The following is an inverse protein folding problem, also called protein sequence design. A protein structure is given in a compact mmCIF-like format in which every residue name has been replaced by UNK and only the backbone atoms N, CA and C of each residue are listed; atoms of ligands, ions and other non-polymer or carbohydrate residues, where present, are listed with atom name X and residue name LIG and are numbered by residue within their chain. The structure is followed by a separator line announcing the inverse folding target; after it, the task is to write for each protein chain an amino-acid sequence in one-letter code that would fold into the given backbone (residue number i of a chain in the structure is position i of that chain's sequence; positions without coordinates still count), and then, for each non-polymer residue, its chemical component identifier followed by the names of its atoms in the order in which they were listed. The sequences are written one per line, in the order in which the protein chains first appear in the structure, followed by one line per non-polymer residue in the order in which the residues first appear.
data_IF_587577659448
#
_entry.id   IF_587577659448
#
_cell.length_a   1.000
_cell.length_b   1.000
_cell.length_c   1.000
_cell.angle_alpha   90.00
_cell.angle_beta   90.00
_cell.angle_gamma   90.00
#
_symmetry.space_group_name_H-M   'P 1'
#
loop_
_entity.id
_entity.type
_entity.pdbx_description
1 polymer ?
#
# COMPACT_ATOMS: atom_id res chain seq x y z
N UNK A 1 -0.92 -25.35 12.44
CA UNK A 1 -2.39 -24.28 11.00
C UNK A 1 -3.21 -24.86 10.27
N UNK A 2 -4.28 -23.51 10.35
CA UNK A 2 -5.67 -23.71 9.98
C UNK A 2 -5.95 -22.70 9.48
N UNK A 3 -6.90 -22.40 8.80
CA UNK A 3 -7.51 -21.77 7.86
C UNK A 3 -8.62 -20.75 9.21
N UNK A 4 -8.28 -19.14 7.99
CA UNK A 4 -8.93 -18.25 8.68
C UNK A 4 -10.27 -18.20 9.09
N UNK A 5 -11.12 -19.33 8.54
CA UNK A 5 -12.78 -19.18 8.20
C UNK A 5 -13.58 -18.64 9.52
N UNK A 6 -13.51 -19.25 10.51
CA UNK A 6 -13.89 -18.77 11.59
C UNK A 6 -13.40 -17.84 12.71
N UNK A 7 -12.91 -16.78 12.39
CA UNK A 7 -12.18 -15.93 13.30
C UNK A 7 -12.81 -14.71 12.95
N UNK A 8 -13.23 -13.90 14.31
CA UNK A 8 -14.11 -12.80 13.88
C UNK A 8 -12.47 -11.69 13.86
N UNK A 9 -13.36 -10.09 13.52
CA UNK A 9 -12.11 -9.51 13.31
C UNK A 9 -11.48 -8.84 14.79
N UNK A 10 -12.01 -9.17 15.44
CA UNK A 10 -11.34 -8.68 17.38
C UNK A 10 -10.09 -9.81 17.43
N UNK A 11 -10.55 -10.87 17.30
CA UNK A 11 -9.20 -12.01 17.10
C UNK A 11 -8.00 -11.86 16.68
N UNK A 12 -8.44 -11.31 15.21
CA UNK A 12 -7.41 -11.00 14.46
C UNK A 12 -6.47 -9.49 14.30
N UNK A 13 -7.28 -8.41 14.88
CA UNK A 13 -6.84 -7.26 15.61
C UNK A 13 -6.05 -7.45 16.53
N UNK A 14 -6.58 -8.52 17.27
CA UNK A 14 -5.35 -8.65 18.68
C UNK A 14 -4.42 -9.46 18.29
N UNK A 15 -3.98 -10.19 17.57
CA UNK A 15 -2.95 -11.05 17.12
C UNK A 15 -1.97 -9.92 15.98
N UNK A 16 -3.05 -8.97 15.57
CA UNK A 16 -1.76 -8.49 15.01
C UNK A 16 -1.42 -7.35 15.34
N UNK A 17 -1.82 -6.61 16.77
CA UNK A 17 -1.45 -5.11 17.22
C UNK A 17 -0.54 -6.24 18.71
N UNK A 18 -0.65 -7.93 18.96
CA UNK A 18 0.46 -8.21 19.41
C UNK A 18 1.56 -8.49 18.90
N UNK A 19 1.35 -9.14 17.53
CA UNK A 19 2.80 -9.31 16.45
C UNK A 19 3.45 -8.10 16.03
N UNK A 20 2.80 -7.24 15.66
CA UNK A 20 3.44 -5.36 15.39
C UNK A 20 3.32 -4.37 16.63
N UNK A 21 3.74 -5.09 18.02
CA UNK A 21 3.80 -3.95 19.26
C UNK A 21 4.87 -3.76 19.07
N UNK A 22 5.71 -4.00 18.50
CA UNK A 22 7.24 -3.20 18.48
C UNK A 22 7.58 -2.54 16.99
N UNK A 23 6.63 -2.29 16.33
CA UNK A 23 6.75 -1.72 15.27
C UNK A 23 5.52 -0.11 15.75
N UNK A 24 5.98 0.95 15.24
CA UNK A 24 4.99 2.20 15.54
C UNK A 24 3.77 2.29 14.84
N UNK A 25 3.36 1.24 14.71
CA UNK A 25 2.13 0.65 13.63
C UNK A 25 0.95 1.04 14.92
N UNK A 26 0.28 1.95 15.04
CA UNK A 26 -0.94 3.05 15.73
C UNK A 26 -1.86 2.41 14.59
N UNK A 27 -2.84 1.97 15.19
CA UNK A 27 -4.07 1.42 14.73
C UNK A 27 -4.94 0.64 15.01
N UNK A 28 -6.05 1.31 14.99
CA UNK A 28 -7.78 0.76 15.89
C UNK A 28 -7.88 -0.15 14.85
N UNK A 29 -8.71 -1.13 15.51
CA UNK A 29 -9.66 -1.60 14.72
C UNK A 29 -10.08 -1.83 13.47
N UNK A 30 -10.67 -0.16 13.13
CA UNK A 30 -11.66 0.17 11.89
C UNK A 30 -10.20 0.18 11.15
N UNK A 31 -9.18 0.73 11.78
CA UNK A 31 -8.20 0.94 10.39
C UNK A 31 -7.80 0.06 9.53
N UNK A 32 -7.35 -1.39 10.65
CA UNK A 32 -7.25 -2.64 10.46
C UNK A 32 -8.17 -3.15 9.32
N UNK A 33 -9.92 -3.22 9.63
CA UNK A 33 -10.37 -3.38 8.55
C UNK A 33 -10.31 -2.46 7.15
N UNK A 34 -10.25 -1.08 7.10
CA UNK A 34 -10.29 -0.64 6.28
C UNK A 34 -8.86 -1.36 5.17
N UNK A 35 -7.52 -1.47 5.97
CA UNK A 35 -6.67 -1.98 5.28
C UNK A 35 -6.79 -3.49 4.72
N UNK A 36 -7.30 -4.04 5.67
CA UNK A 36 -7.92 -5.58 5.34
C UNK A 36 -8.64 -5.63 4.30
N UNK A 37 -9.79 -4.50 3.91
CA UNK A 37 -10.82 -4.35 2.75
C UNK A 37 -10.06 -3.79 1.87
N UNK A 38 -9.28 -3.07 1.46
CA UNK A 38 -8.71 -2.10 0.73
C UNK A 38 -7.35 -3.32 -0.43
N UNK A 39 -6.41 -3.65 0.67
CA UNK A 39 -5.84 -4.98 0.04
C UNK A 39 -6.30 -6.06 -0.19
N UNK A 40 -7.99 -6.24 -0.23
CA UNK A 40 -8.51 -7.10 -0.84
C UNK A 40 -8.63 -8.96 -0.10
N UNK A 41 -8.83 -8.66 1.27
CA UNK A 41 -8.69 -9.51 2.21
C UNK A 41 -9.79 -11.04 1.88
N UNK A 42 -8.96 -11.96 1.79
CA UNK A 42 -9.93 -13.33 1.84
C UNK A 42 -9.61 -14.15 2.81
N UNK A 43 -10.51 -14.53 3.91
CA UNK A 43 -10.17 -15.56 4.51
C UNK A 43 -10.28 -16.10 4.44
N UNK A 44 -10.82 -17.27 3.95
CA UNK A 44 -10.34 -18.47 3.08
C UNK A 44 -9.18 -19.06 2.65
N UNK A 45 -8.29 -17.60 2.64
CA UNK A 45 -6.95 -18.19 1.85
C UNK A 45 -5.19 -17.64 2.75
N UNK A 46 -6.40 -17.40 4.08
CA UNK A 46 -5.60 -16.33 5.15
C UNK A 46 -5.29 -17.71 6.29
N UNK A 47 -4.26 -17.52 6.75
CA UNK A 47 -3.64 -18.86 7.93
C UNK A 47 -3.02 -18.50 9.02
N UNK A 48 -3.48 -18.84 10.11
CA UNK A 48 -3.01 -18.45 11.21
C UNK A 48 -2.49 -20.00 11.99
N UNK A 49 -1.30 -19.84 12.94
CA UNK A 49 -0.84 -20.87 14.20
C UNK A 49 -1.50 -20.29 14.64
N UNK A 50 -2.04 -21.34 15.36
CA UNK A 50 -2.88 -21.14 17.05
C UNK A 50 -2.22 -22.04 18.28
N UNK A 51 -2.46 -21.79 19.52
CA UNK A 51 -2.19 -22.09 20.78
C UNK A 51 -3.36 -22.07 21.42
N UNK A 52 -3.53 -22.98 22.37
CA UNK A 52 -4.60 -22.45 23.22
C UNK A 52 -5.69 -21.61 22.42
N UNK A 53 -6.18 -21.86 21.30
CA UNK A 53 -7.41 -21.42 20.21
C UNK A 53 -6.98 -19.80 20.63
N UNK A 54 -5.79 -19.39 20.81
CA UNK A 54 -5.39 -17.88 20.51
C UNK A 54 -4.08 -17.57 18.86
N UNK A 55 -4.88 -17.07 17.97
CA UNK A 55 -3.09 -16.89 17.00
C UNK A 55 -2.51 -16.58 17.86
N UNK A 56 -1.20 -16.87 17.46
CA UNK A 56 0.08 -17.21 17.88
C UNK A 56 0.63 -16.13 16.78
N UNK A 57 0.61 -16.74 15.26
CA UNK A 57 0.89 -16.46 14.22
C UNK A 57 0.23 -16.33 13.00
N UNK A 58 0.36 -15.82 12.03
CA UNK A 58 -0.45 -15.20 11.06
C UNK A 58 -0.08 -14.83 9.84
N UNK A 59 -0.38 -15.10 8.59
CA UNK A 59 -0.22 -14.90 6.97
C UNK A 59 -1.61 -14.59 6.65
N UNK A 60 -2.17 -12.83 6.37
CA UNK A 60 -3.62 -12.75 5.89
C UNK A 60 -3.20 -12.64 4.25
N UNK A 61 -3.87 -12.73 3.48
CA UNK A 61 -3.97 -12.42 2.58
C UNK A 61 -5.04 -11.98 1.58
N UNK A 62 -4.88 -11.23 0.64
CA UNK A 62 -5.61 -10.33 -0.42
C UNK A 62 -5.55 -10.95 -1.66
N UNK A 63 -6.53 -11.35 -2.77
CA UNK A 63 -6.51 -12.05 -3.78
C UNK A 63 -7.17 -11.20 -4.77
N UNK A 64 -6.69 -11.26 -5.61
CA UNK A 64 -7.03 -10.37 -7.03
C UNK A 64 -6.27 -10.75 -8.06
N UNK A 65 -6.68 -10.06 -9.32
CA UNK A 65 -5.91 -9.66 -10.84
C UNK A 65 -4.58 -9.16 -10.27
N UNK A 66 -3.61 -8.51 -10.87
CA UNK A 66 -2.53 -8.40 -10.32
C UNK A 66 -1.25 -8.35 -11.59
N UNK A 67 -0.48 -7.81 -12.21
CA UNK A 67 0.45 -8.10 -13.18
C UNK A 67 0.15 -8.61 -14.18
N UNK A 68 -0.08 -8.44 -15.22
CA UNK A 68 -0.72 -9.14 -16.46
C UNK A 68 -1.49 -9.59 -16.25
N UNK A 69 -2.56 -9.51 -15.70
CA UNK A 69 -3.60 -10.15 -15.53
C UNK A 69 -3.85 -11.65 -14.66
N UNK A 70 -2.78 -11.83 -14.14
CA UNK A 70 -2.53 -13.22 -13.22
C UNK A 70 -3.31 -12.62 -12.12
N UNK A 71 -3.65 -14.06 -11.54
CA UNK A 71 -4.33 -14.11 -10.16
C UNK A 71 -3.23 -14.39 -8.90
N UNK A 72 -3.22 -13.46 -8.52
CA UNK A 72 -2.43 -13.40 -7.22
C UNK A 72 -2.79 -13.31 -5.76
N UNK A 73 -1.93 -13.59 -5.19
CA UNK A 73 -2.33 -13.37 -3.67
C UNK A 73 -1.17 -12.71 -2.94
N UNK A 74 -1.91 -11.83 -2.35
CA UNK A 74 -0.72 -10.57 -1.53
C UNK A 74 -0.74 -10.63 -0.18
N UNK A 75 0.40 -10.90 0.75
CA UNK A 75 0.70 -10.78 1.68
C UNK A 75 0.42 -9.04 2.27
N UNK A 76 -1.20 -9.19 3.02
CA UNK A 76 -1.47 -7.96 3.82
C UNK A 76 -0.90 -7.38 4.97
N UNK A 77 -0.25 -9.15 5.34
CA UNK A 77 0.46 -8.70 6.70
C UNK A 77 0.82 -10.02 7.32
N UNK A 78 1.74 -9.78 7.43
CA UNK A 78 2.31 -11.53 8.23
C UNK A 78 3.33 -11.26 9.42
N UNK A 79 2.52 -12.18 10.82
CA UNK A 79 3.09 -11.30 11.89
C UNK A 79 3.26 -12.65 12.87
N UNK A 80 4.25 -12.64 14.23
CA UNK A 80 3.99 -13.94 14.88
C UNK A 80 4.67 -12.93 16.28
N UNK A 81 3.47 -13.41 17.34
CA UNK A 81 3.42 -12.83 18.82
C UNK A 81 5.18 -13.03 18.89
N UNK A 82 5.14 -11.85 19.95
CA UNK A 82 6.56 -11.76 20.60
C UNK A 82 7.08 -13.31 21.38
N UNK A 83 6.47 -13.50 21.67
CA UNK A 83 6.64 -14.40 22.76
C UNK A 83 6.79 -16.09 22.00
N UNK A 84 6.31 -16.07 20.49
CA UNK A 84 6.04 -17.18 19.86
C UNK A 84 7.85 -17.51 18.49
N UNK A 85 8.00 -16.05 18.43
CA UNK A 85 9.12 -15.82 17.66
C UNK A 85 10.16 -16.83 17.47
N UNK A 86 10.74 -16.76 16.73
CA UNK A 86 12.17 -18.01 16.51
C UNK A 86 11.88 -19.49 15.78
N UNK A 87 10.62 -19.38 16.30
CA UNK A 87 9.65 -21.20 16.06
C UNK A 87 9.68 -21.59 14.53
N UNK A 88 9.85 -20.60 13.39
CA UNK A 88 9.81 -21.05 12.39
C UNK A 88 8.49 -20.63 11.99
N UNK A 89 7.33 -20.42 12.69
CA UNK A 89 6.01 -20.70 12.50
C UNK A 89 5.20 -19.61 11.18
N UNK A 90 6.01 -18.77 10.87
CA UNK A 90 6.02 -18.15 9.61
C UNK A 90 6.37 -18.97 8.18
N UNK A 91 7.37 -18.91 8.30
CA UNK A 91 7.75 -20.37 7.25
C UNK A 91 6.37 -21.46 7.15
N UNK A 92 6.48 -22.17 8.18
CA UNK A 92 5.35 -22.84 8.57
C UNK A 92 4.13 -22.74 7.87
N UNK A 93 3.78 -21.45 8.28
CA UNK A 93 2.30 -21.09 7.97
C UNK A 93 2.67 -20.81 6.29
N UNK A 94 3.29 -20.45 5.86
CA UNK A 94 3.51 -20.19 4.06
C UNK A 94 3.65 -21.45 3.52
N UNK A 95 4.55 -22.57 3.97
CA UNK A 95 4.25 -23.81 3.17
C UNK A 95 3.16 -24.44 3.50
N UNK A 96 2.48 -24.54 4.19
CA UNK A 96 1.12 -24.87 5.29
C UNK A 96 0.06 -24.60 3.77
N UNK A 97 -0.29 -22.72 3.47
CA UNK A 97 -0.90 -22.23 2.21
C UNK A 97 -0.87 -22.68 0.98
N UNK A 98 0.66 -23.14 0.73
CA UNK A 98 0.93 -22.80 -0.84
C UNK A 98 0.08 -24.15 -1.25
N UNK A 99 -0.44 -25.41 -0.78
CA UNK A 99 -1.28 -25.93 -1.78
C UNK A 99 -2.94 -25.80 -1.83
N UNK A 100 -2.46 -25.11 -0.80
CA UNK A 100 -4.27 -24.04 -0.67
C UNK A 100 -4.62 -23.00 -1.45
N UNK A 101 -3.66 -22.20 -2.10
CA UNK A 101 -3.47 -21.52 -3.16
C UNK A 101 -3.11 -21.94 -4.22
N UNK A 102 -2.53 -22.86 -4.27
CA UNK A 102 -1.92 -23.58 -5.62
C UNK A 102 -3.79 -23.86 -6.28
N UNK A 103 -4.13 -24.75 -5.47
CA UNK A 103 -5.83 -25.51 -5.80
C UNK A 103 -6.85 -24.43 -6.44
N UNK A 104 -6.58 -23.12 -5.69
CA UNK A 104 -7.30 -22.16 -5.98
C UNK A 104 -7.10 -20.93 -7.22
N UNK A 105 -6.05 -21.80 -7.94
CA UNK A 105 -5.86 -21.00 -9.42
C UNK A 105 -4.94 -19.64 -9.27
N UNK A 106 -4.33 -19.53 -7.81
CA UNK A 106 -3.16 -18.22 -7.44
C UNK A 106 -2.34 -18.94 -8.48
N UNK A 107 -1.59 -17.88 -9.41
CA UNK A 107 -0.20 -17.97 -9.75
C UNK A 107 0.56 -17.37 -9.19
N UNK A 108 0.58 -16.14 -8.36
CA UNK A 108 1.68 -15.63 -8.10
C UNK A 108 1.47 -15.14 -6.62
N UNK A 109 2.58 -15.54 -5.62
CA UNK A 109 2.24 -14.79 -4.54
C UNK A 109 3.22 -13.38 -4.33
N UNK A 110 2.57 -12.12 -4.04
CA UNK A 110 3.50 -11.06 -3.68
C UNK A 110 3.50 -10.72 -2.27
N UNK A 111 4.66 -10.09 -1.93
CA UNK A 111 4.58 -9.47 -0.78
C UNK A 111 5.44 -7.77 -0.84
N UNK A 112 5.69 -6.88 0.20
CA UNK A 112 6.58 -6.13 0.47
C UNK A 112 7.17 -6.27 1.56
N UNK A 113 9.01 -6.28 1.39
CA UNK A 113 9.48 -6.22 2.47
C UNK A 113 10.01 -4.82 3.05
N UNK A 114 10.10 -4.23 4.19
CA UNK A 114 11.28 -3.09 4.15
C UNK A 114 12.73 -3.62 3.98
N UNK A 115 14.10 -3.50 3.35
CA UNK A 115 15.04 -3.63 2.74
C UNK A 115 16.23 -3.81 4.39
N UNK A 116 15.75 -3.27 5.23
CA UNK A 116 16.44 -3.12 6.19
C UNK A 116 16.24 -4.68 7.55
N UNK A 117 15.24 -5.43 7.05
CA UNK A 117 14.11 -7.09 8.08
C UNK A 117 14.62 -7.73 7.18
N UNK A 118 16.12 -7.77 7.44
CA UNK A 118 17.17 -8.93 7.25
C UNK A 118 16.39 -10.60 7.10
N UNK A 119 15.85 -10.26 8.78
CA UNK A 119 15.05 -11.65 9.42
C UNK A 119 14.25 -11.77 7.90
N UNK A 120 13.64 -10.91 7.35
CA UNK A 120 12.08 -11.43 6.94
C UNK A 120 12.81 -11.79 5.64
N UNK A 121 13.67 -10.90 4.84
CA UNK A 121 14.38 -11.18 3.79
C UNK A 121 14.46 -12.24 3.23
N UNK A 122 15.60 -13.06 4.42
CA UNK A 122 16.14 -14.65 4.82
C UNK A 122 15.10 -15.66 4.72
N UNK A 123 13.79 -15.28 5.16
CA UNK A 123 12.36 -16.33 5.23
C UNK A 123 12.21 -16.68 3.73
N UNK A 124 11.86 -14.76 3.27
CA UNK A 124 11.02 -15.39 2.02
C UNK A 124 11.91 -15.85 0.87
N UNK A 125 12.98 -15.78 1.35
CA UNK A 125 14.68 -15.84 0.13
C UNK A 125 14.42 -17.79 0.37
N UNK A 126 14.40 -17.84 1.58
CA UNK A 126 14.52 -19.51 1.81
C UNK A 126 13.34 -20.11 1.25
N UNK A 127 11.82 -19.49 0.68
CA UNK A 127 10.80 -20.07 0.67
C UNK A 127 10.58 -19.93 -1.19
N UNK A 128 11.85 -19.52 -1.64
CA UNK A 128 11.79 -19.40 -3.26
C UNK A 128 11.30 -17.70 -3.61
N UNK A 129 11.03 -16.79 -2.73
CA UNK A 129 10.83 -15.25 -3.23
C UNK A 129 11.66 -14.75 -3.76
N UNK A 130 11.41 -14.23 -5.03
CA UNK A 130 12.91 -13.14 -5.67
C UNK A 130 12.39 -11.78 -5.84
N UNK A 131 13.08 -11.00 -5.64
CA UNK A 131 13.02 -9.84 -5.20
C UNK A 131 12.36 -9.17 -7.09
N UNK A 132 11.18 -8.25 -7.35
CA UNK A 132 10.50 -7.76 -8.81
C UNK A 132 11.56 -6.61 -8.78
N UNK A 133 10.93 -5.50 -7.66
CA UNK A 133 11.51 -4.71 -8.00
C UNK A 133 11.95 -3.76 -6.30
N UNK A 134 12.04 -2.39 -6.13
CA UNK A 134 12.49 -1.74 -5.46
C UNK A 134 11.58 -0.08 -5.16
N UNK A 135 11.12 -0.43 -3.60
CA UNK A 135 10.00 1.16 -3.90
C UNK A 135 10.84 1.56 -2.49
N UNK A 136 10.34 3.12 -2.75
CA UNK A 136 10.79 4.76 -1.73
C UNK A 136 9.70 4.25 -1.28
N UNK A 137 9.40 4.82 0.46
CA UNK A 137 8.75 5.79 0.99
C UNK A 137 9.20 7.08 0.89
N UNK A 138 8.05 7.79 1.37
CA UNK A 138 8.38 9.45 1.81
C UNK A 138 7.59 9.76 2.81
N UNK A 139 8.03 10.30 4.20
CA UNK A 139 6.89 10.72 5.26
C UNK A 139 7.37 12.23 5.34
N UNK A 140 6.40 13.11 6.37
CA UNK A 140 6.79 14.44 6.83
C UNK A 140 5.56 14.75 7.39
N UNK A 141 6.23 15.63 7.92
CA UNK A 141 4.73 16.53 9.09
C UNK A 141 4.34 16.93 7.97
N UNK A 142 2.83 17.43 7.76
CA UNK A 142 2.40 18.18 7.64
C UNK A 142 2.41 19.84 7.26
N UNK A 143 2.83 20.21 8.65
CA UNK A 143 3.32 21.97 8.36
C UNK A 143 4.43 22.25 7.96
N UNK A 144 5.36 21.38 7.57
CA UNK A 144 6.85 21.07 6.89
C UNK A 144 6.45 21.28 5.30
N UNK A 145 5.35 20.26 4.56
CA UNK A 145 4.61 20.39 3.26
C UNK A 145 4.82 21.55 3.17
N UNK A 146 3.90 22.49 3.80
CA UNK A 146 3.10 23.43 3.55
C UNK A 146 3.58 24.46 3.47
N UNK A 147 4.69 24.84 4.11
CA UNK A 147 6.41 25.59 4.07
C UNK A 147 6.69 25.60 2.51
N UNK A 148 6.79 24.69 1.67
CA UNK A 148 6.90 24.65 0.91
C UNK A 148 6.24 24.42 -0.90
N UNK A 149 4.45 24.62 -0.28
CA UNK A 149 3.80 24.94 -1.19
C UNK A 149 3.94 26.90 -1.80
N UNK A 150 4.05 26.74 -2.81
CA UNK A 150 4.17 28.14 -3.82
C UNK A 150 2.22 28.31 -3.49
N UNK A 151 2.46 30.03 -3.19
CA UNK A 151 1.15 30.89 -3.20
C UNK A 151 0.60 30.98 -4.92
N UNK A 152 1.76 30.74 -6.16
CA UNK A 152 1.73 30.97 -7.58
C UNK A 152 0.31 29.94 -7.88
N UNK A 153 -0.44 29.76 -8.10
CA UNK A 153 -1.74 28.51 -8.65
C UNK A 153 -1.29 28.30 -10.13
N UNK A 154 -1.10 27.30 -10.06
CA UNK A 154 -0.85 26.48 -11.44
C UNK A 154 -2.61 27.19 -12.44
N UNK A 155 -2.24 27.35 -13.57
CA UNK A 155 -3.65 27.46 -14.54
C UNK A 155 -4.79 26.16 -14.33
N UNK A 156 -4.91 25.99 -13.73
CA UNK A 156 -5.63 25.12 -13.19
C UNK A 156 -7.16 24.70 -12.21
N UNK A 157 -8.08 24.21 -12.83
CA UNK A 157 -9.19 24.34 -11.76
C UNK A 157 -8.97 22.63 -10.89
N UNK A 158 -9.47 22.29 -10.17
CA UNK A 158 -9.38 21.80 -9.05
C UNK A 158 -10.94 20.57 -8.89
N UNK A 159 -11.21 19.86 -9.48
CA UNK A 159 -12.28 19.08 -9.10
C UNK A 159 -12.31 17.74 -8.13
N UNK A 160 -13.45 17.32 -7.79
CA UNK A 160 -13.73 16.34 -7.44
C UNK A 160 -13.82 15.09 -8.32
N UNK A 161 -13.44 13.81 -8.22
CA UNK A 161 -13.41 12.51 -9.32
C UNK A 161 -14.07 11.48 -8.62
N UNK A 162 -14.48 10.45 -9.56
CA UNK A 162 -14.53 8.90 -8.75
C UNK A 162 -13.52 7.96 -9.59
N UNK A 163 -13.16 6.97 -8.99
CA UNK A 163 -12.63 6.36 -8.80
C UNK A 163 -12.13 6.06 -10.75
N UNK A 164 -13.33 5.66 -11.51
CA UNK A 164 -13.83 5.37 -12.89
C UNK A 164 -12.58 6.20 -12.97
N UNK A 165 -13.08 7.82 -12.96
CA UNK A 165 -12.94 8.82 -13.98
C UNK A 165 -11.40 8.78 -14.40
N UNK A 166 -10.56 8.27 -13.59
CA UNK A 166 -8.85 8.20 -13.64
C UNK A 166 -8.34 7.11 -14.48
N UNK A 167 -9.71 5.92 -15.19
CA UNK A 167 -8.89 4.52 -15.63
C UNK A 167 -8.22 5.02 -16.99
N UNK A 168 -8.82 6.11 -17.61
CA UNK A 168 -8.37 6.69 -18.92
C UNK A 168 -6.56 7.58 -18.46
N UNK A 169 -6.44 8.08 -17.37
CA UNK A 169 -5.50 8.47 -16.98
C UNK A 169 -4.19 7.52 -16.66
N UNK A 170 -4.24 6.19 -16.42
CA UNK A 170 -3.17 4.91 -16.13
C UNK A 170 -1.84 5.68 -16.63
N UNK A 171 -1.85 6.22 -17.55
CA UNK A 171 -0.43 6.34 -18.92
C UNK A 171 0.19 8.20 -18.35
N UNK A 172 -0.71 8.22 -17.39
CA UNK A 172 -0.05 9.43 -16.68
C UNK A 172 1.14 9.33 -15.51
N UNK A 173 1.20 7.64 -15.30
CA UNK A 173 2.63 7.10 -14.13
C UNK A 173 3.47 7.00 -15.32
N UNK A 174 4.59 6.82 -14.60
CA UNK A 174 5.80 7.11 -14.58
C UNK A 174 6.36 5.29 -14.73
N UNK A 175 5.67 5.00 -13.62
CA UNK A 175 5.90 3.39 -13.28
C UNK A 175 4.25 2.38 -12.65
N UNK A 176 3.82 1.68 -13.11
CA UNK A 176 3.34 0.23 -12.66
C UNK A 176 3.42 0.42 -10.84
N UNK A 177 1.42 1.60 -10.56
CA UNK A 177 1.55 1.09 -8.62
C UNK A 177 1.40 -0.29 -8.02
N UNK A 178 2.02 0.28 -6.89
CA UNK A 178 1.85 -1.53 -6.22
C UNK A 178 0.48 -1.90 -6.13
N UNK A 179 0.12 -3.05 -5.59
CA UNK A 179 -0.55 -3.76 -5.03
C UNK A 179 -1.80 -2.94 -4.13
N UNK A 180 -1.40 -2.30 -2.90
CA UNK A 180 -1.67 -1.51 -2.11
C UNK A 180 -2.43 -0.32 -3.28
N UNK A 181 -1.68 0.77 -4.10
CA UNK A 181 -1.97 1.90 -4.71
C UNK A 181 -2.42 1.47 -6.15
N UNK A 182 -2.92 0.38 -6.44
CA UNK A 182 -2.94 0.37 -7.65
C UNK A 182 -5.31 0.45 -7.54
N UNK A 183 -5.17 0.71 -9.08
CA UNK A 183 -7.06 1.28 -9.27
C UNK A 183 -7.78 -0.57 -8.22
N UNK A 184 -7.38 -1.21 -8.20
CA UNK A 184 -8.63 -2.41 -7.77
C UNK A 184 -8.12 -2.04 -6.39
N UNK A 185 -7.68 -1.59 -5.81
CA UNK A 185 -7.28 -1.41 -4.05
C UNK A 185 -8.07 -0.37 -3.92
N UNK A 186 -7.69 0.81 -5.08
CA UNK A 186 -8.31 2.07 -4.82
C UNK A 186 -10.28 1.81 -5.07
N UNK A 187 -10.29 1.32 -5.53
CA UNK A 187 -11.99 0.88 -5.75
C UNK A 187 -12.91 0.07 -4.38
N UNK A 188 -11.62 -0.87 -3.99
CA UNK A 188 -12.07 -1.76 -2.86
C UNK A 188 -11.78 -0.86 -1.50
N UNK A 189 -10.98 0.43 -1.83
CA UNK A 189 -11.15 1.21 -0.54
C UNK A 189 -12.21 1.42 -0.52
N UNK A 190 -12.89 2.38 -1.92
CA UNK A 190 -13.96 3.14 -1.99
C UNK A 190 -13.90 4.43 -1.20
N UNK A 191 -14.89 4.79 -0.24
CA UNK A 191 -15.00 6.77 0.26
C UNK A 191 -13.85 6.72 1.80
N UNK A 192 -13.18 5.85 1.53
CA UNK A 192 -11.50 5.64 2.58
C UNK A 192 -10.77 6.92 2.21
N UNK A 193 -10.78 6.90 0.87
CA UNK A 193 -9.88 7.78 -0.06
C UNK A 193 -10.81 8.79 -0.88
N UNK A 194 -10.00 9.49 -1.20
CA UNK A 194 -10.59 10.88 -1.59
C UNK A 194 -9.55 10.93 -3.22
N UNK A 195 -10.36 11.27 -4.34
CA UNK A 195 -9.61 11.63 -5.51
C UNK A 195 -10.07 12.50 -6.42
N UNK A 196 -9.05 13.49 -6.85
CA UNK A 196 -8.61 14.91 -6.84
C UNK A 196 -8.40 14.60 -8.72
N UNK A 197 -9.18 15.81 -9.41
CA UNK A 197 -8.81 16.11 -10.57
C UNK A 197 -8.01 17.75 -10.93
N UNK A 198 -6.71 17.30 -11.93
CA UNK A 198 -6.51 18.88 -12.06
C UNK A 198 -6.66 18.78 -13.51
N UNK A 199 -8.03 20.18 -13.92
CA UNK A 199 -8.50 20.33 -15.28
C UNK A 199 -7.52 21.78 -16.05
N UNK A 200 -7.29 21.37 -17.08
CA UNK A 200 -6.72 22.46 -17.84
C UNK A 200 -7.70 22.37 -19.33
N UNK A 201 -8.09 24.13 -19.21
CA UNK A 201 -8.56 23.81 -20.63
C UNK A 201 -10.07 22.75 -20.65
N UNK A 202 -10.58 22.40 -19.62
CA UNK A 202 -11.30 21.06 -19.63
C UNK A 202 -10.93 19.66 -19.89
N UNK A 203 -9.86 19.76 -19.58
CA UNK A 203 -8.64 18.67 -20.42
C UNK A 203 -8.27 17.65 -18.50
N UNK A 204 -8.38 16.93 -18.41
CA UNK A 204 -7.52 16.18 -17.41
C UNK A 204 -6.08 15.93 -17.17
N UNK A 205 -5.25 16.77 -17.01
CA UNK A 205 -4.37 17.37 -17.09
C UNK A 205 -3.22 16.47 -15.69
N UNK A 206 -3.72 16.10 -14.56
CA UNK A 206 -3.16 14.97 -13.61
C UNK A 206 -4.54 14.86 -12.50
N UNK A 207 -4.05 14.05 -11.79
CA UNK A 207 -4.78 13.67 -10.78
C UNK A 207 -4.45 13.25 -9.24
N UNK A 208 -4.73 13.48 -7.98
CA UNK A 208 -4.13 12.77 -6.82
C UNK A 208 -5.65 11.64 -5.98
N UNK A 209 -4.54 10.97 -5.80
CA UNK A 209 -5.79 9.72 -4.83
C UNK A 209 -4.89 9.83 -3.50
N UNK A 210 -6.15 10.03 -2.68
CA UNK A 210 -5.52 10.05 -1.28
C UNK A 210 -6.55 9.41 0.16
N UNK A 211 -5.86 9.35 1.27
CA UNK A 211 -6.63 9.17 2.54
C UNK A 211 -6.95 10.44 3.49
N UNK A 212 -7.80 10.85 3.38
CA UNK A 212 -7.81 12.43 4.33
C UNK A 212 -7.39 12.19 5.78
N UNK A 213 -7.95 11.03 6.31
CA UNK A 213 -7.61 10.74 7.69
C UNK A 213 -5.71 10.42 7.90
N UNK A 214 -5.37 9.26 6.80
CA UNK A 214 -4.20 9.00 7.58
C UNK A 214 -2.52 9.90 6.63
N UNK A 215 -3.11 10.89 5.51
CA UNK A 215 -2.42 11.69 4.73
C UNK A 215 -1.63 11.15 3.74
N UNK A 216 -1.88 9.53 3.60
CA UNK A 216 -1.55 8.68 2.69
C UNK A 216 -2.14 9.04 0.94
N UNK A 217 -0.98 9.95 0.20
CA UNK A 217 -0.84 9.46 -0.84
C UNK A 217 -0.57 8.40 -2.18
N UNK A 218 -1.75 7.82 -2.18
CA UNK A 218 -2.20 6.55 -3.07
C UNK A 218 -1.39 6.49 -4.06
N UNK A 219 -1.67 8.14 -5.12
CA UNK A 219 -1.22 8.33 -6.73
C UNK A 219 -1.31 9.56 -6.74
N UNK A 220 0.30 10.10 -7.00
CA UNK A 220 -0.12 11.19 -7.68
C UNK A 220 0.30 11.33 -8.97
N UNK A 221 -0.36 11.74 -10.54
CA UNK A 221 0.11 11.58 -11.54
C UNK A 221 0.22 12.77 -12.13
N UNK A 222 0.63 13.47 -13.40
CA UNK A 222 0.36 14.35 -14.57
C UNK A 222 0.71 14.21 -15.32
N UNK A 223 0.07 14.13 -16.39
CA UNK A 223 -0.32 13.72 -17.94
C UNK A 223 1.70 14.67 -18.44
N UNK A 224 2.30 13.90 -18.90
CA UNK A 224 3.47 14.11 -19.22
C UNK A 224 3.63 15.74 -20.62
N UNK A 225 2.53 16.01 -21.02
CA UNK A 225 2.51 17.08 -21.48
C UNK A 225 2.01 18.30 -20.56
N UNK A 226 1.63 18.11 -19.51
CA UNK A 226 1.13 19.09 -18.31
C UNK A 226 2.30 19.14 -17.21
N UNK A 227 2.98 18.34 -17.19
CA UNK A 227 4.23 18.45 -16.47
C UNK A 227 5.04 19.95 -16.21
N UNK A 228 5.68 20.50 -14.95
CA UNK A 228 6.18 21.38 -14.73
C UNK A 228 5.71 22.92 -15.23
N UNK A 229 4.05 22.71 -15.09
CA UNK A 229 3.30 23.76 -15.15
C UNK A 229 2.24 24.22 -13.96
N UNK A 230 3.11 23.00 -12.49
CA UNK A 230 2.62 23.25 -11.25
C UNK A 230 1.27 22.25 -11.02
N UNK A 231 0.66 21.46 -11.91
CA UNK A 231 -0.29 21.00 -11.82
C UNK A 231 -0.43 20.03 -10.55
N UNK A 232 0.68 19.02 -10.31
CA UNK A 232 1.11 18.53 -9.25
C UNK A 232 0.72 19.19 -8.10
N UNK A 233 1.74 20.13 -7.71
CA UNK A 233 1.52 21.60 -6.64
C UNK A 233 0.10 21.68 -6.31
N UNK A 234 -0.29 22.00 -7.05
CA UNK A 234 -1.99 22.78 -7.09
C UNK A 234 -2.58 21.52 -6.66
N UNK A 235 -2.41 19.72 -7.00
CA UNK A 235 -3.42 19.09 -6.45
C UNK A 235 -2.53 19.00 -5.08
N UNK A 236 -1.35 19.02 -4.28
CA UNK A 236 -0.57 18.59 -3.19
C UNK A 236 -1.33 19.25 -2.47
N UNK A 237 -1.76 20.73 -2.75
CA UNK A 237 -2.18 21.82 -2.02
C UNK A 237 -3.36 21.69 -1.56
N UNK A 238 -4.37 21.55 -2.33
CA UNK A 238 -5.81 21.04 -1.98
C UNK A 238 -6.01 19.71 -1.61
N UNK A 239 -5.34 18.25 -1.24
CA UNK A 239 -4.52 17.33 -0.94
C UNK A 239 -4.62 17.96 0.26
N UNK A 240 -3.45 18.87 1.07
CA UNK A 240 -3.26 19.27 2.69
C UNK A 240 -4.67 20.12 2.99
N UNK A 241 -4.56 20.51 2.06
CA UNK A 241 -6.05 21.71 3.12
C UNK A 241 -7.55 20.09 3.26
N UNK A 242 -7.65 19.30 2.85
CA UNK A 242 -8.53 18.11 3.03
C UNK A 242 -8.15 17.52 4.17
N UNK A 243 -7.10 16.95 4.67
CA UNK A 243 -6.29 16.30 4.81
C UNK A 243 -5.95 16.92 6.59
N UNK A 244 -6.54 15.74 7.34
CA UNK A 244 -6.66 15.67 8.71
C UNK A 244 -5.72 15.30 9.42
N UNK A 245 -4.43 14.07 8.97
CA UNK A 245 -3.45 13.91 9.37
C UNK A 245 -2.44 14.78 10.01
N UNK A 246 -1.91 15.07 10.50
CA UNK A 246 -0.47 15.84 10.88
C UNK A 246 0.69 15.19 9.98
N UNK A 247 0.73 14.28 9.62
CA UNK A 247 1.48 13.52 8.50
C UNK A 247 1.03 13.20 7.04
N UNK A 248 2.21 13.72 6.50
CA UNK A 248 1.37 13.39 4.76
C UNK A 248 2.74 12.51 4.69
N UNK A 249 2.12 11.19 3.95
CA UNK A 249 3.31 9.78 3.29
C UNK A 249 3.22 9.70 2.27
N UNK A 250 3.72 9.21 1.17
CA UNK A 250 4.02 8.19 -0.01
C UNK A 250 4.73 7.01 0.12
N UNK A 251 4.06 6.02 -0.25
CA UNK A 251 4.37 4.77 -0.02
C UNK A 251 4.35 4.35 -1.54
N UNK A 252 5.66 3.42 -1.56
CA UNK A 252 5.64 2.32 -2.69
C UNK A 252 5.58 3.24 -3.98
N UNK A 253 6.86 3.59 -3.95
CA UNK A 253 7.28 4.89 -5.06
C UNK A 253 8.58 3.62 -6.14
N UNK A 254 8.07 3.52 -6.78
CA UNK A 254 8.78 2.52 -7.83
C UNK A 254 10.37 3.16 -7.87
N UNK A 255 11.43 2.71 -7.52
CA UNK A 255 12.72 3.68 -7.73
C UNK A 255 13.90 2.55 -8.94
N UNK A 256 14.38 3.79 -9.75
CA UNK A 256 14.27 4.91 -9.59
C UNK A 256 13.10 5.20 -10.35
N UNK A 257 12.49 6.86 -9.77
CA UNK A 257 11.65 7.58 -10.71
C UNK A 257 11.67 9.23 -10.18
N UNK A 258 12.71 9.68 -11.02
CA UNK A 258 13.57 10.80 -10.83
C UNK A 258 12.66 11.83 -11.07
N UNK A 259 11.14 11.73 -11.86
CA UNK A 259 10.20 12.87 -12.02
C UNK A 259 9.60 12.84 -10.61
N UNK A 260 9.01 12.03 -9.83
CA UNK A 260 8.21 12.15 -8.96
C UNK A 260 9.26 12.22 -7.55
N UNK A 261 10.44 11.73 -7.30
CA UNK A 261 11.52 11.75 -6.64
C UNK A 261 11.96 13.15 -6.77
N UNK A 262 12.07 14.18 -7.42
CA UNK A 262 12.54 15.63 -7.66
C UNK A 262 11.27 15.86 -6.97
N UNK A 263 9.84 15.86 -7.80
CA UNK A 263 8.61 17.07 -6.98
C UNK A 263 8.64 16.59 -5.73
N UNK A 264 9.22 15.70 -4.97
CA UNK A 264 8.75 15.43 -3.47
C UNK A 264 9.36 15.73 -2.88
N UNK A 265 10.82 15.78 -3.00
CA UNK A 265 11.85 16.82 -2.39
C UNK A 265 11.73 18.07 -2.75
N UNK A 266 11.34 18.61 -3.69
CA UNK A 266 10.81 19.83 -3.74
C UNK A 266 10.08 20.63 -3.03
N UNK A 267 8.82 19.46 -1.97
CA UNK A 267 7.87 20.26 -1.31
C UNK A 267 8.69 19.25 0.34
N UNK A 268 9.95 19.41 0.06
CA UNK A 268 10.43 19.01 1.80
C UNK A 268 9.99 17.72 2.07
N UNK A 269 9.14 16.71 1.30
CA UNK A 269 8.60 15.60 1.33
C UNK A 269 9.90 14.12 1.43
N UNK A 270 10.61 14.12 2.59
CA UNK A 270 11.75 13.04 2.65
C UNK A 270 11.39 11.62 2.77
N UNK A 271 12.98 11.33 2.17
CA UNK A 271 12.91 9.73 1.41
C UNK A 271 13.11 8.98 3.56
N UNK A 272 11.58 8.46 3.61
CA UNK A 272 11.80 7.74 5.24
C UNK A 272 12.29 6.22 5.01
N UNK A 273 12.69 5.64 3.91
CA UNK A 273 13.03 4.54 3.67
C UNK A 273 12.71 3.50 2.78
N UNK A 274 13.23 2.24 2.55
CA UNK A 274 13.21 1.40 1.33
C UNK A 274 12.38 -0.13 1.66
N UNK A 275 11.92 -0.55 0.72
CA UNK A 275 11.16 -2.12 0.69
C UNK A 275 11.51 -2.67 -0.71
N UNK A 276 11.71 -3.68 -1.11
CA UNK A 276 11.49 -4.91 -1.77
C UNK A 276 10.22 -5.34 -2.00
N UNK A 277 9.88 -5.22 -3.28
CA UNK A 277 8.47 -6.31 -3.45
C UNK A 277 8.73 -7.02 -4.06
N UNK A 278 8.63 -8.59 -3.32
CA UNK A 278 9.29 -9.91 -4.06
C UNK A 278 7.97 -10.61 -4.49
N UNK A 279 8.07 -11.46 -5.38
CA UNK A 279 7.32 -12.39 -6.24
C UNK A 279 7.69 -13.95 -5.84
N UNK A 280 6.48 -14.86 -5.45
CA UNK A 280 6.88 -16.26 -5.99
C UNK A 280 5.61 -16.90 -6.68
N UNK A 281 6.54 -17.42 -8.02
CA UNK A 281 5.62 -17.78 -8.62
C UNK A 281 5.03 -19.35 -8.42
N UNK A 282 3.82 -19.94 -7.90
CA UNK A 282 3.31 -21.08 -7.71
C UNK A 282 2.88 -22.01 -8.74
#
# INVERSE_FOLDING_TARGET
VRRQRQMCIRDRYTAFKSAFSDYEISGDKTELKSMLKRRGFNPALSFGAFYDDNIVAFTFNGIGKYYNGKLTAYDTGTGTRKEFRGQGLAKRIFTHSMPFLKNAGIENYLLEVLQHNKRALKIYESLGFEILREFNFFTQKKQLVVNHLSDKPAKCSIVALKSEDILSAQSFHDFTPSWQNDIESIKRAGDDLVTLGAMVDSVLSGYCVFSPKSGDITQIAVDPTFRRKGVASSLLKQMIEMTESEIVKVINVESPTPSLDAFLASKGVCLAGKQFEMVLTL
#
